data_IF_023783406077
#
_entry.id   IF_023783406077
#
_cell.length_a   1.000
_cell.length_b   1.000
_cell.length_c   1.000
_cell.angle_alpha   90.00
_cell.angle_beta   90.00
_cell.angle_gamma   90.00
#
_symmetry.space_group_name_H-M   'P 1'
#
loop_
_entity.id
_entity.type
_entity.pdbx_description
1 polymer ?
#
# COMPACT_ATOMS: atom_id res chain seq x y z
N UNK A 1 16.96 11.25 -30.28
CA UNK A 1 16.60 12.75 -30.11
C UNK A 1 15.20 12.77 -29.64
N UNK A 2 15.68 13.44 -28.47
CA UNK A 2 14.38 13.37 -27.40
C UNK A 2 13.25 14.31 -27.99
N UNK A 3 11.77 14.32 -28.61
CA UNK A 3 10.88 14.97 -29.07
C UNK A 3 10.24 15.94 -27.88
N UNK A 4 11.02 17.17 -27.29
CA UNK A 4 9.81 17.32 -25.95
C UNK A 4 8.87 17.76 -27.04
N UNK A 5 7.16 17.03 -26.63
CA UNK A 5 6.34 17.45 -26.96
C UNK A 5 5.84 18.62 -26.14
N UNK A 6 5.51 19.66 -27.09
CA UNK A 6 5.34 20.82 -26.89
C UNK A 6 3.48 20.31 -25.92
N UNK A 7 3.13 21.29 -25.00
CA UNK A 7 1.68 21.35 -24.37
C UNK A 7 0.52 20.89 -25.11
N UNK A 8 0.55 21.80 -25.86
CA UNK A 8 -0.56 21.13 -26.92
C UNK A 8 -1.40 20.43 -28.10
N UNK A 9 0.72 19.85 -28.22
CA UNK A 9 0.38 18.36 -28.89
C UNK A 9 0.50 17.22 -27.84
N UNK A 10 0.80 17.40 -26.54
CA UNK A 10 0.50 16.16 -25.29
C UNK A 10 -1.21 16.54 -25.40
N UNK A 11 -1.80 17.23 -25.37
CA UNK A 11 -3.27 17.87 -25.04
C UNK A 11 -4.14 16.95 -26.15
N UNK A 12 -3.80 16.79 -27.46
CA UNK A 12 -3.83 16.13 -28.73
C UNK A 12 -3.91 14.42 -28.79
N UNK A 13 -2.77 14.84 -28.40
CA UNK A 13 -2.35 13.12 -28.28
C UNK A 13 -3.18 12.11 -27.37
N UNK A 14 -3.05 12.81 -26.16
CA UNK A 14 -4.20 11.87 -25.36
C UNK A 14 -5.23 11.43 -25.58
N UNK A 15 -6.21 12.07 -26.66
CA UNK A 15 -7.76 11.42 -27.06
C UNK A 15 -7.00 10.72 -28.25
N UNK A 16 -6.05 10.26 -28.34
CA UNK A 16 -5.55 8.93 -30.26
C UNK A 16 -4.81 7.83 -29.75
N UNK A 17 -5.52 6.99 -29.35
CA UNK A 17 -5.06 5.68 -28.67
C UNK A 17 -3.79 4.94 -29.95
N UNK A 18 -4.44 5.27 -30.78
CA UNK A 18 -3.29 4.82 -31.99
C UNK A 18 -2.31 5.52 -32.47
N UNK A 19 -1.89 6.74 -31.79
CA UNK A 19 -1.06 7.19 -31.90
C UNK A 19 0.08 7.12 -31.00
N UNK A 20 -0.29 6.58 -30.42
CA UNK A 20 0.25 6.46 -28.73
C UNK A 20 1.62 5.18 -29.22
N UNK A 21 1.31 3.85 -29.92
CA UNK A 21 2.19 2.89 -30.27
C UNK A 21 3.74 3.27 -31.41
N UNK A 22 3.36 4.36 -31.51
CA UNK A 22 4.73 4.92 -32.74
C UNK A 22 5.45 6.09 -31.24
N UNK A 23 5.09 6.57 -30.09
CA UNK A 23 6.24 7.06 -29.04
C UNK A 23 6.98 6.16 -28.50
N UNK A 24 7.91 6.80 -28.34
CA UNK A 24 9.21 6.38 -27.73
C UNK A 24 8.79 6.06 -26.56
N UNK A 25 9.41 5.19 -25.45
CA UNK A 25 9.50 4.66 -23.99
C UNK A 25 8.99 6.27 -23.23
N UNK A 26 10.15 6.66 -23.45
CA UNK A 26 9.93 8.37 -22.68
C UNK A 26 9.18 9.29 -23.01
N UNK A 27 8.73 9.17 -24.29
CA UNK A 27 7.89 10.39 -24.63
C UNK A 27 6.51 9.98 -23.98
N UNK A 28 6.04 8.73 -24.32
CA UNK A 28 4.87 8.19 -23.88
C UNK A 28 4.78 8.28 -22.22
N UNK A 29 5.95 8.14 -21.51
CA UNK A 29 5.32 8.44 -20.51
C UNK A 29 5.44 9.91 -19.67
N UNK A 30 6.09 10.93 -20.49
CA UNK A 30 5.49 12.14 -20.14
C UNK A 30 4.32 12.59 -20.68
N UNK A 31 4.18 11.77 -21.73
CA UNK A 31 2.53 12.32 -22.25
C UNK A 31 1.30 11.61 -20.62
N UNK A 32 1.93 10.30 -20.36
CA UNK A 32 1.00 9.74 -19.53
C UNK A 32 1.33 10.59 -18.33
N UNK A 33 2.26 11.22 -17.56
CA UNK A 33 2.48 11.83 -16.69
C UNK A 33 1.36 13.26 -16.39
N UNK A 34 1.71 14.00 -17.66
CA UNK A 34 1.16 15.19 -17.93
C UNK A 34 -0.93 14.71 -17.96
N UNK A 35 -1.32 13.72 -18.83
CA UNK A 35 -2.28 13.58 -19.02
C UNK A 35 -3.06 13.24 -17.55
N UNK A 36 -1.90 12.23 -16.20
CA UNK A 36 -2.90 11.87 -15.33
C UNK A 36 -2.74 13.28 -14.27
N UNK A 37 -1.41 14.45 -14.52
CA UNK A 37 -1.59 15.69 -13.70
C UNK A 37 -2.45 16.76 -13.70
N UNK A 38 -2.93 16.88 -15.21
CA UNK A 38 -3.46 17.59 -15.95
C UNK A 38 -5.32 17.98 -15.33
N UNK A 39 -5.38 17.19 -14.46
CA UNK A 39 -6.73 16.93 -13.80
C UNK A 39 -7.54 17.08 -12.49
N UNK A 40 -7.88 18.41 -12.68
CA UNK A 40 -8.85 18.92 -11.40
C UNK A 40 -9.99 19.33 -11.58
N UNK A 41 -10.76 18.86 -10.82
CA UNK A 41 -12.11 19.08 -10.82
C UNK A 41 -12.70 20.40 -10.47
N UNK A 42 -13.99 21.15 -11.22
CA UNK A 42 -14.75 20.48 -11.66
C UNK A 42 -14.41 19.92 -13.42
N UNK A 43 -13.52 20.98 -13.90
CA UNK A 43 -13.36 21.14 -15.24
C UNK A 43 -11.80 20.83 -15.87
N UNK A 44 -12.04 19.23 -15.97
CA UNK A 44 -10.45 18.76 -17.34
C UNK A 44 -11.26 17.50 -17.81
N UNK A 45 -11.49 17.51 -18.67
CA UNK A 45 -12.29 15.71 -19.76
C UNK A 45 -11.47 15.22 -20.36
N UNK A 46 -10.73 14.03 -19.38
CA UNK A 46 -9.73 12.82 -19.11
C UNK A 46 -11.45 12.21 -18.82
N UNK A 47 -11.66 11.67 -19.83
CA UNK A 47 -12.87 10.57 -18.79
C UNK A 47 -11.90 9.19 -18.35
N UNK A 48 -12.08 8.66 -17.33
CA UNK A 48 -11.65 7.83 -16.29
C UNK A 48 -11.20 6.49 -16.94
N UNK A 49 -12.19 6.20 -17.92
CA UNK A 49 -11.32 5.39 -19.27
C UNK A 49 -10.33 5.56 -19.92
N UNK A 50 -10.17 6.72 -20.28
CA UNK A 50 -9.19 7.03 -21.00
C UNK A 50 -7.48 7.26 -20.24
N UNK A 51 -7.83 7.72 -19.02
CA UNK A 51 -6.82 7.33 -18.03
C UNK A 51 -6.21 5.93 -17.53
N UNK A 52 -6.99 5.73 -17.40
CA UNK A 52 -6.64 3.92 -17.23
C UNK A 52 -6.33 3.23 -18.29
N UNK A 53 -6.54 3.76 -19.34
CA UNK A 53 -6.15 3.12 -21.11
C UNK A 53 -4.76 3.52 -20.84
N UNK A 54 -4.11 4.71 -20.70
CA UNK A 54 -3.05 5.27 -20.38
C UNK A 54 -2.27 4.75 -19.94
N UNK A 55 -2.75 4.66 -18.36
CA UNK A 55 -1.79 4.21 -17.57
C UNK A 55 -1.77 2.04 -18.13
N UNK A 56 -2.74 1.66 -18.43
CA UNK A 56 -2.61 0.02 -19.01
C UNK A 56 -1.50 0.09 -19.77
N UNK A 57 -1.58 1.22 -20.90
CA UNK A 57 0.06 1.22 -21.89
C UNK A 57 1.68 1.06 -21.18
N UNK A 58 1.53 2.47 -20.41
CA UNK A 58 2.42 2.56 -19.70
C UNK A 58 2.81 0.99 -19.07
N UNK A 59 1.71 0.55 -18.31
CA UNK A 59 2.08 -1.17 -17.33
C UNK A 59 2.89 -1.92 -18.40
N UNK A 60 2.36 -1.75 -19.58
CA UNK A 60 2.93 -2.66 -20.90
C UNK A 60 4.54 -2.56 -21.57
N UNK A 61 4.98 -1.48 -20.99
CA UNK A 61 5.81 -0.57 -21.80
C UNK A 61 7.15 -0.28 -20.29
N UNK A 62 6.65 -0.40 -18.90
CA UNK A 62 7.58 -0.19 -17.90
C UNK A 62 8.10 -1.47 -17.56
N UNK A 63 8.94 -1.71 -16.82
CA UNK A 63 9.52 -2.30 -16.17
C UNK A 63 8.82 -2.01 -14.35
N UNK A 64 8.36 -3.17 -13.39
CA UNK A 64 7.98 -2.53 -11.99
C UNK A 64 8.91 -1.58 -11.46
N UNK A 65 10.42 -1.54 -11.32
CA UNK A 65 11.11 -0.42 -10.83
C UNK A 65 10.61 0.82 -11.53
N UNK A 66 10.88 0.57 -12.87
CA UNK A 66 10.03 1.85 -13.78
C UNK A 66 8.79 2.85 -13.27
N UNK A 67 7.67 1.82 -12.82
CA UNK A 67 6.60 2.24 -12.85
C UNK A 67 6.22 2.79 -10.99
N UNK A 68 7.59 2.21 -10.31
CA UNK A 68 7.76 3.06 -8.93
C UNK A 68 8.64 4.12 -9.12
N UNK A 69 9.55 4.44 -9.72
CA UNK A 69 9.62 5.96 -10.32
C UNK A 69 9.22 6.70 -11.04
N UNK A 70 8.30 5.95 -12.29
CA UNK A 70 6.65 7.11 -12.10
C UNK A 70 5.87 7.26 -11.19
N UNK A 71 5.49 6.44 -10.11
CA UNK A 71 5.00 6.76 -9.41
C UNK A 71 6.02 8.06 -8.33
N UNK A 72 7.41 7.59 -8.15
CA UNK A 72 7.62 8.67 -7.66
C UNK A 72 7.94 10.37 -7.91
N UNK A 73 7.89 10.28 -9.36
CA UNK A 73 7.27 11.65 -10.54
C UNK A 73 6.41 12.02 -9.96
N UNK A 74 5.16 11.73 -9.94
CA UNK A 74 3.39 11.89 -9.56
C UNK A 74 3.43 12.27 -7.94
N UNK A 75 4.44 11.86 -7.29
CA UNK A 75 4.51 12.33 -5.86
C UNK A 75 5.05 13.65 -5.86
N UNK A 76 5.77 14.52 -6.41
CA UNK A 76 6.59 15.27 -6.55
C UNK A 76 5.81 16.65 -7.54
N UNK A 77 4.21 16.67 -7.79
CA UNK A 77 3.02 17.28 -7.69
C UNK A 77 2.75 17.63 -6.62
N UNK A 78 3.06 19.29 -6.12
CA UNK A 78 2.90 20.00 -5.50
C UNK A 78 1.10 20.03 -5.08
N UNK A 79 0.56 19.93 -5.95
CA UNK A 79 -1.35 19.93 -5.85
C UNK A 79 -1.90 18.77 -5.53
N UNK A 80 -2.10 18.37 -4.33
CA UNK A 80 -2.60 17.03 -3.32
C UNK A 80 -4.02 16.45 -4.45
N UNK A 81 -4.97 17.47 -5.04
CA UNK A 81 -5.74 16.55 -5.54
C UNK A 81 -5.72 16.39 -6.85
N UNK A 82 -4.66 16.51 -7.82
CA UNK A 82 -3.82 16.19 -8.95
C UNK A 82 -3.00 14.89 -8.88
N UNK A 83 -2.55 14.75 -7.24
CA UNK A 83 -1.66 13.77 -7.39
C UNK A 83 -2.69 12.32 -6.41
N UNK A 84 -3.58 12.73 -6.25
CA UNK A 84 -4.65 11.69 -5.19
C UNK A 84 -5.31 11.24 -6.56
N UNK A 85 -5.70 12.43 -7.52
CA UNK A 85 -6.36 11.83 -8.85
C UNK A 85 -5.61 10.62 -9.05
N UNK A 86 -4.26 11.30 -9.70
CA UNK A 86 -3.47 10.24 -10.41
C UNK A 86 -3.07 9.17 -9.99
N UNK A 87 -2.90 9.35 -8.25
CA UNK A 87 -2.57 7.93 -7.47
C UNK A 87 -3.68 6.98 -7.56
N UNK A 88 -4.93 7.46 -7.78
CA UNK A 88 -6.50 6.85 -7.48
C UNK A 88 -6.76 6.40 -8.52
N UNK A 89 -6.17 6.66 -9.43
CA UNK A 89 -6.24 6.03 -11.21
C UNK A 89 -5.24 4.91 -10.91
N UNK A 90 -3.95 4.69 -10.88
CA UNK A 90 -2.63 3.87 -10.49
C UNK A 90 -3.46 2.68 -9.73
N UNK A 91 -4.04 3.10 -8.99
CA UNK A 91 -4.62 1.75 -7.87
C UNK A 91 -5.56 0.99 -8.55
N UNK A 92 -6.43 1.45 -9.07
CA UNK A 92 -7.40 1.24 -9.61
C UNK A 92 -6.91 0.39 -11.28
N UNK A 93 -5.82 0.46 -11.51
CA UNK A 93 -5.44 -0.42 -12.83
C UNK A 93 -3.56 -0.87 -12.30
N UNK A 94 -3.48 -0.91 -11.20
CA UNK A 94 -2.13 -1.68 -10.89
C UNK A 94 -2.29 -2.95 -10.23
N UNK A 95 -1.79 -4.08 -11.03
CA UNK A 95 -2.21 -5.29 -10.12
C UNK A 95 -0.87 -5.99 -10.22
N UNK A 96 0.44 -5.16 -10.07
CA UNK A 96 2.05 -5.46 -9.70
C UNK A 96 2.33 -5.10 -8.21
N UNK A 97 2.07 -6.03 -7.32
CA UNK A 97 2.19 -5.94 -5.36
C UNK A 97 3.11 -4.62 -5.29
N UNK A 98 4.64 -5.17 -5.50
CA UNK A 98 5.43 -3.60 -5.52
C UNK A 98 5.11 -2.19 -5.57
N UNK A 99 4.56 -2.59 -6.92
CA UNK A 99 3.99 -1.01 -7.69
C UNK A 99 2.72 -0.60 -6.68
N UNK A 100 1.79 -1.30 -6.49
CA UNK A 100 0.41 -0.79 -5.70
C UNK A 100 0.23 -0.56 -4.31
N UNK A 101 1.38 -1.62 -3.89
CA UNK A 101 1.70 -0.80 -2.48
C UNK A 101 2.72 0.45 -2.11
N UNK A 102 3.46 0.36 -3.23
CA UNK A 102 4.14 1.56 -3.35
C UNK A 102 3.72 2.72 -3.59
N UNK A 103 2.63 2.72 -4.56
CA UNK A 103 1.45 3.59 -4.23
C UNK A 103 0.69 3.89 -2.85
N UNK A 104 -0.11 3.06 -2.64
CA UNK A 104 -0.75 3.11 -1.87
C UNK A 104 0.05 3.98 -0.25
N UNK A 105 0.85 3.44 -0.06
CA UNK A 105 2.20 3.73 1.05
C UNK A 105 2.33 5.05 0.82
N UNK A 106 2.52 5.84 -0.48
CA UNK A 106 3.10 7.05 -0.69
C UNK A 106 1.70 8.07 -0.65
N UNK A 107 0.31 7.26 -1.24
CA UNK A 107 -0.95 8.15 -1.40
C UNK A 107 -1.40 8.43 0.44
N UNK A 108 -1.59 7.51 1.08
CA UNK A 108 -1.72 7.55 2.51
C UNK A 108 -0.68 8.80 3.09
N UNK A 109 0.23 8.19 3.27
CA UNK A 109 1.53 9.16 3.50
C UNK A 109 1.28 11.05 3.23
N UNK A 110 1.44 11.14 2.13
CA UNK A 110 0.69 12.30 1.33
C UNK A 110 -0.33 12.81 1.51
N UNK A 111 -1.18 12.43 1.82
CA UNK A 111 -2.47 12.92 2.26
C UNK A 111 -2.60 14.01 3.53
N UNK A 112 -3.66 14.63 3.46
CA UNK A 112 -3.81 15.64 4.28
C UNK A 112 -4.78 14.59 5.89
N UNK A 113 -4.69 15.17 6.44
CA UNK A 113 -5.45 14.26 8.05
C UNK A 113 -6.91 14.70 8.30
N UNK A 114 -7.72 14.01 8.42
CA UNK A 114 -9.10 14.41 8.67
C UNK A 114 -9.28 14.66 10.31
N UNK A 115 -10.25 15.40 10.59
CA UNK A 115 -10.74 15.53 12.34
C UNK A 115 -10.79 13.82 13.17
N UNK A 116 -10.25 13.22 12.47
CA UNK A 116 -10.47 11.57 13.07
C UNK A 116 -9.13 10.95 13.25
N UNK A 117 -7.64 11.64 12.76
CA UNK A 117 -6.74 11.57 12.53
C UNK A 117 -6.24 10.67 11.57
N UNK A 118 -7.27 10.10 10.24
CA UNK A 118 -7.09 9.23 9.18
C UNK A 118 -6.78 10.36 8.28
N UNK A 119 -5.96 9.29 7.24
CA UNK A 119 -5.62 10.36 5.86
C UNK A 119 -6.90 10.64 4.82
N UNK A 120 -7.38 11.72 4.32
CA UNK A 120 -8.46 11.67 4.10
C UNK A 120 -8.60 10.58 2.47
N UNK A 121 -7.77 10.13 1.79
CA UNK A 121 -7.65 9.53 0.89
C UNK A 121 -7.77 7.89 1.22
N UNK A 122 -7.88 7.75 2.18
CA UNK A 122 -7.75 6.33 2.89
C UNK A 122 -9.52 5.98 2.44
N UNK A 123 -10.21 7.12 2.98
CA UNK A 123 -11.90 7.05 3.01
C UNK A 123 -12.44 6.82 1.07
N UNK A 124 -11.47 7.33 0.11
CA UNK A 124 -11.78 7.22 -1.26
C UNK A 124 -11.40 5.46 -1.85
N UNK A 125 -9.96 5.00 -1.20
CA UNK A 125 -9.92 3.64 -1.01
C UNK A 125 -10.79 2.60 -0.55
N UNK A 126 -11.13 2.88 1.01
CA UNK A 126 -12.18 1.94 1.25
C UNK A 126 -13.39 2.20 0.69
N UNK A 127 -14.23 3.06 -0.29
CA UNK A 127 -14.83 2.95 -1.37
C UNK A 127 -14.80 2.29 -2.45
N UNK A 128 -13.73 2.39 -3.09
CA UNK A 128 -12.95 1.82 -3.94
C UNK A 128 -12.62 -0.07 -3.77
N UNK A 129 -12.81 0.10 -2.75
CA UNK A 129 -12.46 -1.46 -1.93
C UNK A 129 -14.10 -2.08 -2.06
N UNK A 130 -15.08 -1.65 -1.68
CA UNK A 130 -16.65 -1.63 -1.40
C UNK A 130 -17.09 -2.14 -2.87
N UNK A 131 -16.33 -1.50 -3.41
CA UNK A 131 -16.93 -1.35 -5.25
C UNK A 131 -16.26 -2.21 -5.84
N UNK A 132 -15.29 -2.73 -5.65
CA UNK A 132 -14.11 -3.85 -6.41
C UNK A 132 -13.25 -3.05 -7.61
N UNK A 133 -13.28 -1.96 -7.46
CA UNK A 133 -12.34 -1.26 -8.27
C UNK A 133 -11.14 -1.27 -8.30
N UNK A 134 -10.55 -1.61 -7.16
CA UNK A 134 -8.91 -1.67 -6.77
C UNK A 134 -8.45 -3.10 -7.55
N UNK A 135 -7.17 -2.42 -8.34
CA UNK A 135 -6.63 -3.48 -9.17
C UNK A 135 -5.66 -4.61 -8.15
N UNK A 136 -5.23 -4.02 -6.94
CA UNK A 136 -4.59 -5.15 -6.14
C UNK A 136 -4.96 -4.86 -4.64
N UNK A 137 -6.08 -5.53 -4.48
CA UNK A 137 -6.41 -4.58 -2.79
C UNK A 137 -5.69 -4.96 -1.58
N UNK A 138 -5.03 -6.32 -1.85
CA UNK A 138 -4.16 -7.08 -0.71
C UNK A 138 -2.76 -6.19 -0.73
N UNK A 139 -2.47 -5.80 -1.97
CA UNK A 139 -1.18 -4.74 -1.95
C UNK A 139 -1.75 -3.52 -1.99
N UNK A 140 -2.28 -3.06 -1.83
CA UNK A 140 -2.86 -1.40 -1.56
C UNK A 140 -3.34 -1.66 0.01
N UNK A 141 -3.98 -2.65 0.93
CA UNK A 141 -4.06 -2.84 2.20
C UNK A 141 -2.56 -2.86 2.78
N UNK A 142 -1.79 -3.63 1.97
CA UNK A 142 -0.29 -3.99 2.69
C UNK A 142 0.78 -2.31 2.73
N UNK A 143 0.01 -1.88 1.88
CA UNK A 143 1.21 -0.30 1.05
C UNK A 143 0.43 0.90 2.48
N UNK A 144 -0.83 0.38 3.35
CA UNK A 144 -1.46 1.57 3.77
C UNK A 144 -0.95 1.37 5.41
N UNK A 145 -1.01 -0.06 5.89
CA UNK A 145 -0.55 -0.47 6.68
C UNK A 145 0.92 -0.60 6.62
N UNK A 146 1.73 -0.12 6.02
CA UNK A 146 3.38 -0.05 5.80
C UNK A 146 3.40 1.47 6.37
N UNK A 147 2.33 2.61 6.22
CA UNK A 147 2.91 3.86 6.93
C UNK A 147 2.62 3.82 8.32
N UNK A 148 2.50 2.67 8.50
CA UNK A 148 2.33 2.47 10.13
C UNK A 148 2.18 3.51 11.18
N UNK A 149 1.07 4.07 11.02
CA UNK A 149 0.26 5.02 11.47
C UNK A 149 -1.03 4.57 12.18
N UNK A 150 -1.21 4.70 13.38
CA UNK A 150 -2.30 4.32 14.58
C UNK A 150 -3.56 4.21 13.99
N UNK A 151 -3.85 5.68 13.52
CA UNK A 151 -5.32 6.07 13.25
C UNK A 151 -5.23 5.56 11.71
N UNK A 152 -4.85 5.32 10.69
CA UNK A 152 -4.73 4.44 9.72
C UNK A 152 -4.92 3.46 10.10
N UNK A 153 -4.21 2.34 10.71
CA UNK A 153 -4.96 1.46 11.60
C UNK A 153 -5.64 0.56 12.25
N UNK A 154 -6.04 1.46 12.85
CA UNK A 154 -7.72 1.37 13.41
C UNK A 154 -8.49 1.65 12.36
N UNK A 155 -8.33 2.33 11.13
CA UNK A 155 -9.42 2.45 10.25
C UNK A 155 -9.33 1.36 8.97
N UNK A 156 -8.13 0.80 8.78
CA UNK A 156 -8.07 -0.21 8.03
C UNK A 156 -8.30 -1.61 9.05
N UNK A 157 -8.97 -1.36 10.40
CA UNK A 157 -9.40 -2.78 11.57
C UNK A 157 -11.08 -2.46 10.28
N UNK A 158 -11.48 -1.91 10.30
CA UNK A 158 -13.03 -1.24 10.04
C UNK A 158 -13.51 -2.08 8.55
N UNK A 159 -12.16 -1.79 7.72
CA UNK A 159 -12.49 -2.54 6.12
C UNK A 159 -11.75 -3.81 6.21
N UNK A 160 -11.74 -4.75 7.41
CA UNK A 160 -11.64 -6.06 7.15
C UNK A 160 -12.54 -7.14 7.01
N UNK A 161 -13.57 -6.77 7.06
CA UNK A 161 -14.79 -7.28 6.19
C UNK A 161 -14.81 -7.78 4.77
N UNK A 162 -14.17 -6.81 4.82
CA UNK A 162 -14.37 -6.44 2.89
C UNK A 162 -13.72 -7.23 2.47
N UNK A 163 -12.25 -7.54 3.06
CA UNK A 163 -11.24 -8.38 2.40
C UNK A 163 -11.60 -9.74 2.85
N UNK A 164 -11.00 -10.54 1.01
CA UNK A 164 -11.18 -11.91 0.78
C UNK A 164 -10.10 -12.64 1.53
N UNK A 165 -10.00 -13.72 1.69
CA UNK A 165 -9.04 -14.69 2.25
C UNK A 165 -7.94 -14.80 1.28
N UNK A 166 -7.76 -14.58 -0.28
CA UNK A 166 -6.53 -14.58 -1.15
C UNK A 166 -6.47 -13.06 -1.17
N UNK A 167 -6.83 -12.05 -0.67
CA UNK A 167 -6.77 -10.37 -0.25
C UNK A 167 -5.87 -10.39 0.60
N UNK A 168 -6.28 -10.59 1.91
CA UNK A 168 -5.28 -11.04 3.29
C UNK A 168 -4.12 -11.93 3.29
N UNK A 169 -4.35 -12.65 1.99
CA UNK A 169 -2.91 -13.76 2.33
C UNK A 169 -1.93 -13.12 1.25
N UNK A 170 -2.44 -11.88 -0.38
CA UNK A 170 -1.80 -11.09 -0.72
C UNK A 170 -1.25 -9.97 -0.07
N UNK A 171 -1.81 -9.16 0.87
CA UNK A 171 -1.43 -7.90 1.89
C UNK A 171 -0.54 -8.45 2.72
N UNK A 172 -0.58 -10.07 3.34
CA UNK A 172 0.29 -10.75 4.37
C UNK A 172 1.67 -11.15 3.67
N UNK A 173 1.56 -11.21 2.52
CA UNK A 173 2.69 -11.44 1.94
C UNK A 173 3.62 -10.29 1.08
N UNK A 174 3.10 -9.19 0.99
CA UNK A 174 3.61 -7.97 0.62
C UNK A 174 4.30 -7.11 1.97
N UNK A 175 3.25 -6.76 3.08
CA UNK A 175 4.00 -6.79 4.05
C UNK A 175 5.69 -7.44 4.93
N UNK A 176 5.92 -8.90 4.25
CA UNK A 176 6.45 -9.27 4.78
C UNK A 176 8.16 -8.96 5.23
N UNK A 177 8.46 -8.87 6.35
CA UNK A 177 9.97 -8.21 6.47
C UNK A 177 9.75 -6.53 6.59
N UNK A 178 9.16 -5.87 6.88
CA UNK A 178 8.53 -4.77 7.22
C UNK A 178 8.21 -5.17 8.79
N UNK A 179 8.90 -4.04 10.11
CA UNK A 179 8.26 -4.68 11.33
C UNK A 179 8.37 -2.94 12.03
N UNK A 180 7.50 -2.85 11.55
CA UNK A 180 6.70 -1.86 12.70
C UNK A 180 6.03 -2.24 13.69
N UNK A 181 6.45 -1.55 14.67
CA UNK A 181 5.08 -2.75 16.19
C UNK A 181 4.16 -2.71 15.89
N UNK A 182 3.90 -1.25 15.57
CA UNK A 182 1.78 -1.40 15.03
C UNK A 182 1.51 -2.16 13.61
N UNK A 183 2.05 -2.47 12.69
CA UNK A 183 1.80 -3.40 11.89
C UNK A 183 1.70 -4.98 12.40
N UNK A 184 2.95 -5.26 13.10
CA UNK A 184 3.25 -6.94 13.82
C UNK A 184 1.98 -7.22 15.04
N UNK A 185 1.95 -5.77 15.37
CA UNK A 185 0.54 -5.94 16.40
C UNK A 185 -0.84 -6.51 15.82
N UNK A 186 -1.01 -5.28 14.88
CA UNK A 186 -2.33 -5.59 14.37
C UNK A 186 -2.43 -6.81 13.73
N UNK A 187 -1.20 -7.39 13.03
CA UNK A 187 -1.54 -9.24 12.22
C UNK A 187 -1.98 -9.79 13.11
N UNK A 188 -0.79 -9.53 15.05
CA UNK A 188 -1.22 -10.52 15.79
C UNK A 188 -2.81 -10.55 16.29
N UNK A 189 -2.88 -9.61 16.65
CA UNK A 189 -4.12 -9.10 16.99
C UNK A 189 -5.41 -9.84 16.44
N UNK A 190 -5.32 -9.45 15.02
CA UNK A 190 -6.44 -10.11 13.89
C UNK A 190 -6.39 -11.61 13.88
N UNK A 191 -5.50 -12.27 13.67
CA UNK A 191 -4.88 -13.81 13.71
C UNK A 191 -5.67 -14.17 15.58
N UNK A 192 -5.43 -13.53 16.37
CA UNK A 192 -5.89 -14.02 17.48
C UNK A 192 -7.13 -14.01 17.76
N UNK A 193 -8.21 -13.06 17.05
CA UNK A 193 -9.65 -13.16 16.94
C UNK A 193 -9.91 -14.15 15.96
N UNK A 194 -8.97 -14.46 15.27
CA UNK A 194 -9.90 -15.76 13.88
C UNK A 194 -9.77 -16.87 14.59
N UNK A 195 -8.77 -16.85 15.48
CA UNK A 195 -8.77 -18.13 16.32
C UNK A 195 -9.48 -18.42 17.49
N UNK A 196 -9.86 -17.59 18.04
CA UNK A 196 -11.12 -17.30 19.36
C UNK A 196 -12.60 -18.64 18.60
N UNK A 197 -12.47 -18.24 17.40
CA UNK A 197 -13.28 -18.74 16.06
C UNK A 197 -12.81 -19.92 15.69
N UNK A 198 -11.78 -20.60 16.59
CA UNK A 198 -11.86 -22.01 15.78
C UNK A 198 -12.60 -22.86 15.29
N UNK A 199 -13.62 -22.96 15.53
CA UNK A 199 -15.09 -24.10 14.80
C UNK A 199 -15.35 -23.73 13.22
N UNK A 200 -14.63 -22.10 12.93
CA UNK A 200 -15.34 -21.75 11.72
C UNK A 200 -14.25 -22.11 10.53
N UNK A 201 -13.94 -23.18 9.69
CA UNK A 201 -13.62 -22.85 8.83
C UNK A 201 -12.93 -21.74 7.98
N UNK A 202 -13.58 -20.82 7.79
CA UNK A 202 -13.58 -19.35 6.98
C UNK A 202 -12.39 -18.85 8.05
N UNK A 203 -12.81 -18.83 9.19
CA UNK A 203 -12.31 -17.80 10.02
C UNK A 203 -10.16 -18.53 10.03
N UNK A 204 -10.29 -19.71 10.21
CA UNK A 204 -8.90 -20.51 10.39
C UNK A 204 -8.27 -20.70 8.79
N UNK A 205 -9.25 -20.02 7.50
CA UNK A 205 -8.15 -19.69 6.15
C UNK A 205 -8.27 -18.03 6.79
N UNK A 206 -8.75 -17.35 7.06
CA UNK A 206 -8.08 -15.81 7.16
C UNK A 206 -6.83 -16.37 8.18
N UNK A 207 -7.06 -16.71 9.12
CA UNK A 207 -5.58 -16.75 10.46
C UNK A 207 -4.17 -17.73 9.48
N UNK A 208 -4.67 -18.64 8.28
CA UNK A 208 -3.41 -19.04 7.80
C UNK A 208 -3.27 -17.98 6.62
N UNK A 209 -4.07 -16.96 6.02
CA UNK A 209 -3.38 -16.22 5.16
C UNK A 209 -2.64 -14.75 5.31
N UNK A 210 -3.00 -14.90 7.02
CA UNK A 210 -2.65 -13.26 7.92
C UNK A 210 -1.24 -13.89 8.72
N UNK A 211 -0.94 -14.92 8.79
CA UNK A 211 0.53 -15.49 9.64
C UNK A 211 1.14 -15.58 8.78
N UNK A 212 1.62 -15.45 7.24
CA UNK A 212 2.94 -15.11 6.62
C UNK A 212 3.50 -13.85 6.82
N UNK A 213 2.35 -12.39 7.23
CA UNK A 213 2.60 -11.25 7.36
C UNK A 213 3.62 -11.09 8.53
N UNK A 214 3.73 -12.46 9.63
CA UNK A 214 4.74 -12.19 10.89
C UNK A 214 5.77 -12.41 10.11
N UNK A 215 6.56 -13.25 8.68
CA UNK A 215 7.85 -13.49 8.85
C UNK A 215 8.81 -12.99 8.41
N UNK A 216 9.87 -12.77 9.13
CA UNK A 216 10.76 -11.48 9.33
C UNK A 216 12.58 -12.38 8.16
N UNK A 217 12.75 -11.98 7.37
CA UNK A 217 13.96 -12.26 6.40
C UNK A 217 14.85 -12.12 7.03
N UNK A 218 16.09 -12.59 6.91
CA UNK A 218 17.72 -13.16 7.48
C UNK A 218 17.98 -11.52 7.70
N UNK A 219 17.94 -10.77 6.05
CA UNK A 219 18.85 -9.59 5.35
C UNK A 219 17.20 -8.18 6.56
N UNK A 220 16.08 -8.38 7.06
CA UNK A 220 15.23 -7.57 7.22
C UNK A 220 16.11 -6.39 7.50
N UNK A 221 15.73 -5.33 7.47
CA UNK A 221 16.26 -4.16 8.42
C UNK A 221 15.69 -3.81 9.63
N UNK A 222 14.21 -4.94 9.82
CA UNK A 222 13.67 -4.70 11.26
C UNK A 222 14.53 -5.78 12.19
N UNK A 223 15.65 -6.00 11.58
CA UNK A 223 16.35 -6.84 12.82
C UNK A 223 17.32 -6.02 13.51
N UNK A 224 17.58 -5.37 13.39
CA UNK A 224 18.22 -3.45 14.19
C UNK A 224 17.53 -3.81 14.63
N UNK A 225 16.32 -2.46 14.63
CA UNK A 225 15.86 -1.66 16.06
C UNK A 225 14.16 -2.26 14.71
N UNK A 226 12.90 -1.95 16.34
CA UNK A 226 11.75 -1.54 16.05
C UNK A 226 10.92 -0.85 15.93
N UNK A 227 10.43 -0.05 15.59
CA UNK A 227 9.92 1.50 15.78
C UNK A 227 7.93 1.24 16.09
N UNK A 228 7.72 2.32 16.55
CA UNK A 228 6.40 2.93 16.51
C UNK A 228 6.33 4.51 16.54
N UNK A 229 5.82 4.99 15.31
CA UNK A 229 5.68 6.07 14.74
C UNK A 229 4.34 6.66 15.27
N UNK A 230 4.13 7.96 15.27
CA UNK A 230 3.05 9.30 15.10
C UNK A 230 3.29 9.79 13.98
N UNK A 231 2.70 10.46 12.92
CA UNK A 231 2.45 11.10 12.32
C UNK A 231 1.70 12.26 12.53
N UNK A 232 2.96 13.60 12.76
CA UNK A 232 2.22 14.75 12.88
C UNK A 232 1.79 15.15 11.41
N UNK A 233 0.04 15.82 11.81
CA UNK A 233 -0.60 15.82 11.17
C UNK A 233 0.40 17.62 10.44
N UNK A 234 0.18 17.23 8.93
CA UNK A 234 1.03 18.67 8.12
C UNK A 234 0.07 19.99 8.51
N UNK A 235 0.98 20.59 9.50
CA UNK A 235 0.28 21.50 9.52
C UNK A 235 0.62 22.19 8.40
N UNK A 236 0.03 23.27 7.66
CA UNK A 236 0.62 24.47 5.94
C UNK A 236 2.30 24.70 6.55
N UNK A 237 2.46 25.13 7.64
CA UNK A 237 3.76 25.38 8.07
C UNK A 237 4.69 23.69 8.04
N UNK A 238 5.33 23.74 7.54
CA UNK A 238 6.20 22.65 6.91
C UNK A 238 7.37 22.56 8.50
N UNK A 239 6.94 21.88 9.19
CA UNK A 239 7.58 21.17 10.32
C UNK A 239 8.58 20.18 9.85
N UNK A 240 9.63 20.62 10.70
CA UNK A 240 10.78 19.77 9.74
C UNK A 240 11.16 18.34 10.29
N UNK A 241 10.07 18.00 10.77
CA UNK A 241 9.88 16.25 11.68
C UNK A 241 8.50 16.08 11.28
N UNK A 242 8.22 15.74 9.81
CA UNK A 242 7.14 14.70 9.72
C UNK A 242 6.53 13.56 10.04
N UNK A 243 6.86 13.22 11.05
CA UNK A 243 6.91 11.97 11.48
C UNK A 243 7.59 11.75 13.25
N UNK A 244 7.46 11.60 13.85
CA UNK A 244 7.77 10.96 15.35
C UNK A 244 7.98 9.86 15.54
N UNK A 245 9.17 8.62 16.23
CA UNK A 245 8.90 8.33 17.20
C UNK A 245 8.73 7.87 18.30
N UNK A 246 7.50 7.08 18.78
CA UNK A 246 7.11 7.43 19.85
C UNK A 246 7.74 6.08 20.85
N UNK A 247 7.78 5.38 20.28
CA UNK A 247 9.12 4.28 21.18
C UNK A 247 9.57 3.57 20.07
N UNK A 248 10.73 3.30 20.70
CA UNK A 248 11.74 2.07 20.29
C UNK A 248 12.10 0.90 20.61
N UNK A 249 12.38 -0.33 20.50
CA UNK A 249 12.57 -1.25 20.80
C UNK A 249 13.75 -1.97 19.87
N UNK A 250 14.70 -3.05 20.86
CA UNK A 250 15.96 -3.57 19.92
C UNK A 250 15.22 -5.22 19.78
N UNK A 251 15.77 -5.63 18.76
CA UNK A 251 14.73 -6.53 18.06
C UNK A 251 14.34 -8.07 18.89
N UNK A 252 15.91 -7.81 20.23
CA UNK A 252 15.52 -9.18 21.45
C UNK A 252 14.24 -8.23 22.39
N UNK A 253 14.25 -7.25 22.89
CA UNK A 253 13.27 -6.73 23.81
C UNK A 253 11.44 -7.13 22.65
N UNK A 254 11.85 -6.68 21.55
CA UNK A 254 10.12 -6.63 21.06
C UNK A 254 10.20 -8.11 20.44
N UNK A 255 10.89 -9.22 20.10
CA UNK A 255 10.71 -10.31 20.11
C UNK A 255 10.26 -11.43 21.54
N UNK A 256 11.21 -10.66 22.69
CA UNK A 256 10.83 -10.99 24.07
C UNK A 256 8.88 -10.91 24.50
N UNK A 257 8.52 -9.56 24.03
CA UNK A 257 7.36 -9.52 24.30
C UNK A 257 5.98 -10.04 23.25
N UNK A 258 6.37 -10.26 22.40
CA UNK A 258 5.12 -10.93 21.21
C UNK A 258 5.50 -12.51 21.26
N UNK A 259 6.62 -12.88 21.83
CA UNK A 259 6.54 -14.68 21.91
C UNK A 259 5.34 -14.95 22.48
N UNK A 260 4.90 -14.69 23.91
CA UNK A 260 4.02 -15.41 24.00
C UNK A 260 2.38 -15.78 23.16
N UNK A 261 2.35 -14.72 22.38
CA UNK A 261 1.08 -14.08 21.36
C UNK A 261 1.29 -15.31 20.59
N UNK A 262 2.38 -15.25 20.02
CA UNK A 262 3.28 -16.21 18.56
C UNK A 262 3.32 -17.93 19.30
N UNK A 263 3.64 -17.84 20.42
CA UNK A 263 3.14 -19.38 21.01
C UNK A 263 1.90 -20.00 21.28
N UNK A 264 1.05 -19.15 21.37
CA UNK A 264 -0.16 -19.31 21.72
C UNK A 264 -1.06 -19.66 20.28
N UNK A 265 -0.84 -18.89 19.11
CA UNK A 265 -0.99 -19.16 18.00
C UNK A 265 -0.43 -20.22 17.40
N UNK A 266 1.05 -20.55 17.52
CA UNK A 266 1.37 -21.68 17.02
C UNK A 266 0.53 -22.77 17.83
N UNK A 267 0.33 -22.45 19.08
CA UNK A 267 -0.20 -24.02 19.30
C UNK A 267 -1.80 -24.83 19.27
N UNK A 268 -2.57 -23.44 18.03
CA UNK A 268 -3.69 -23.61 17.63
C UNK A 268 -3.55 -24.11 16.42
N UNK A 269 -2.42 -23.73 16.10
CA UNK A 269 -2.28 -23.88 14.14
C UNK A 269 -2.64 -25.14 13.44
N UNK A 270 -3.86 -25.37 13.08
CA UNK A 270 -3.82 -26.72 11.89
C UNK A 270 -3.05 -26.58 10.33
N UNK A 271 -3.03 -27.93 10.13
CA UNK A 271 -2.23 -28.12 9.40
C UNK A 271 -2.53 -27.26 7.67
N UNK A 272 -1.66 -26.96 6.90
CA UNK A 272 -0.18 -26.83 7.22
C UNK A 272 0.61 -25.83 8.45
N UNK A 273 1.28 -26.13 8.88
CA UNK A 273 1.96 -25.44 9.68
C UNK A 273 2.81 -23.94 9.58
N UNK A 274 2.43 -22.96 9.07
CA UNK A 274 3.53 -22.06 8.82
C UNK A 274 4.25 -21.52 10.23
N UNK A 275 3.48 -21.50 11.75
CA UNK A 275 4.53 -20.65 12.81
C UNK A 275 5.42 -20.86 13.04
N UNK A 276 5.72 -22.83 13.02
CA UNK A 276 7.10 -23.24 13.02
C UNK A 276 8.03 -22.26 12.50
N UNK A 277 7.85 -21.76 11.14
CA UNK A 277 8.59 -21.75 9.91
C UNK A 277 8.78 -19.73 10.68
N UNK A 278 7.55 -19.21 10.94
CA UNK A 278 8.03 -17.95 11.25
C UNK A 278 8.45 -17.62 12.78
N UNK A 279 8.33 -18.55 13.89
CA UNK A 279 8.73 -18.54 14.96
C UNK A 279 10.42 -18.81 15.03
N UNK A 280 11.03 -19.27 13.93
CA UNK A 280 12.58 -19.56 13.49
C UNK A 280 12.86 -18.66 13.09
N UNK A 281 12.04 -17.87 11.88
CA UNK A 281 12.35 -16.59 10.90
C UNK A 281 12.89 -15.19 12.15
N UNK A 282 12.05 -15.60 13.82
CA UNK A 282 11.85 -14.72 15.12
C UNK A 282 13.06 -14.98 15.47
N UNK A 283 14.01 -15.91 15.19
CA UNK A 283 15.31 -16.52 16.61
C UNK A 283 14.13 -17.21 17.19
N UNK A 284 13.21 -18.15 17.69
CA UNK A 284 13.04 -18.75 18.63
C UNK A 284 13.03 -19.89 18.07
N UNK A 285 13.81 -21.06 18.90
CA UNK A 285 13.39 -22.62 18.95
C UNK A 285 12.22 -23.21 19.06
#
# INVERSE_FOLDING_TARGET
MIIDLDEQRRRRLVHKPWAWRNLSKEAFTELCLSALLDLPPPFNTLPEAVAGQLYGVLCSRLDWKERVSFIDRVILEPNFVLRESALLTILGKEFDAPVAAAAAARLMAGAPIDPQGVPVSFHEFAEMLCEGSVGNPGAVVAGALMVADRQLITAIEGVRPLLAVDTVASAAQCCCGFASALVVDFWLDWIEELLDNRFDSLALAYAHAAVSALFIPAEAPARHEICEYERVPCSEDLREEAITVVRRWSFDAFRRRIEPRMRRIAAHEQRPRLMPVIMRSWGYD
#
